data_IF_885198459156
#
_entry.id   IF_885198459156
#
_cell.length_a   1.000
_cell.length_b   1.000
_cell.length_c   1.000
_cell.angle_alpha   90.00
_cell.angle_beta   90.00
_cell.angle_gamma   90.00
#
_symmetry.space_group_name_H-M   'P 1'
#
loop_
_entity.id
_entity.type
_entity.pdbx_description
1 polymer ?
#
# COMPACT_ATOMS: atom_id res chain seq x y z
N UNK A 1 17.68 4.51 -34.04
CA UNK A 1 17.39 3.22 -32.82
C UNK A 1 17.91 4.28 -32.12
N UNK A 2 16.76 5.11 -31.39
CA UNK A 2 17.44 5.47 -29.80
C UNK A 2 17.80 4.24 -29.05
N UNK A 3 18.24 4.35 -28.85
CA UNK A 3 18.38 3.46 -27.59
C UNK A 3 17.49 3.81 -25.85
N UNK A 4 17.40 3.07 -25.68
CA UNK A 4 15.87 3.26 -24.25
C UNK A 4 16.80 3.91 -23.38
N UNK A 5 16.40 5.14 -22.88
CA UNK A 5 17.41 5.67 -21.56
C UNK A 5 16.56 5.00 -20.63
N UNK A 6 17.95 4.26 -19.67
CA UNK A 6 17.58 3.77 -18.72
C UNK A 6 16.84 4.57 -17.31
N UNK A 7 15.75 4.50 -17.44
CA UNK A 7 14.91 5.18 -16.06
C UNK A 7 15.91 5.47 -14.99
N UNK A 8 16.58 5.96 -14.30
CA UNK A 8 17.07 6.52 -13.53
C UNK A 8 16.57 7.48 -12.49
N UNK A 9 15.47 6.96 -11.85
CA UNK A 9 14.83 7.65 -10.93
C UNK A 9 15.36 8.46 -9.16
N UNK A 10 16.18 6.65 -9.02
CA UNK A 10 16.69 6.78 -7.98
C UNK A 10 17.94 8.15 -7.76
N UNK A 11 18.18 8.25 -6.72
CA UNK A 11 19.93 9.45 -6.29
C UNK A 11 20.71 8.15 -6.74
N UNK A 12 22.33 8.67 -6.73
CA UNK A 12 23.36 8.02 -7.03
C UNK A 12 23.63 6.81 -5.75
N UNK A 13 22.80 7.36 -4.96
CA UNK A 13 23.74 6.92 -3.51
C UNK A 13 22.69 5.82 -3.35
N UNK A 14 21.65 5.58 -3.65
CA UNK A 14 20.72 4.59 -3.98
C UNK A 14 20.97 3.50 -5.26
N UNK A 15 21.31 4.03 -5.90
CA UNK A 15 21.93 3.36 -7.31
C UNK A 15 23.13 2.15 -6.79
N UNK A 16 23.86 3.22 -6.07
CA UNK A 16 25.50 2.71 -5.67
C UNK A 16 25.37 1.52 -4.53
N UNK A 17 24.11 1.72 -3.84
CA UNK A 17 23.73 0.56 -2.54
C UNK A 17 23.98 -1.06 -3.05
N UNK A 18 24.37 -1.81 -2.82
CA UNK A 18 24.02 -3.27 -3.30
C UNK A 18 22.92 -3.72 -2.01
N UNK A 19 22.03 -4.50 -2.48
CA UNK A 19 21.58 -5.67 -1.46
C UNK A 19 22.38 -6.51 -1.37
N UNK A 20 22.24 -6.92 -0.37
CA UNK A 20 23.25 -8.45 -0.37
C UNK A 20 22.52 -9.34 -0.39
N UNK A 21 23.12 -10.51 -0.98
CA UNK A 21 22.97 -11.95 -1.45
C UNK A 21 21.72 -12.45 -0.46
N UNK A 22 22.12 -12.34 0.73
CA UNK A 22 21.24 -13.35 1.66
C UNK A 22 20.34 -12.01 2.43
N UNK A 23 19.91 -11.28 1.87
CA UNK A 23 19.17 -10.29 2.19
C UNK A 23 17.92 -10.55 2.39
N UNK A 24 17.01 -11.10 3.44
CA UNK A 24 16.04 -11.19 3.24
C UNK A 24 14.54 -10.12 2.46
N UNK A 25 13.94 -11.12 1.85
CA UNK A 25 12.92 -10.09 0.71
C UNK A 25 11.61 -9.71 1.39
N UNK A 26 10.88 -8.47 1.45
CA UNK A 26 9.82 -8.55 2.03
C UNK A 26 8.84 -9.43 1.66
N UNK A 27 8.39 -9.71 2.21
CA UNK A 27 6.80 -10.42 1.76
C UNK A 27 5.49 -9.78 1.77
N UNK A 28 5.27 -8.54 0.76
CA UNK A 28 4.26 -8.08 0.58
C UNK A 28 3.91 -8.18 -0.76
N UNK A 29 2.58 -8.20 -0.90
CA UNK A 29 1.84 -8.33 -2.09
C UNK A 29 2.29 -7.33 -3.27
N UNK A 30 2.52 -7.55 -4.26
CA UNK A 30 2.87 -6.66 -5.02
C UNK A 30 1.49 -5.63 -5.74
N UNK A 31 1.99 -4.45 -5.57
CA UNK A 31 0.95 -3.22 -5.58
C UNK A 31 1.04 -3.00 -7.74
N UNK A 32 -0.04 -2.86 -8.00
CA UNK A 32 -0.23 -2.85 -9.02
C UNK A 32 -1.04 -1.13 -9.80
N UNK A 33 -1.16 -0.32 -8.69
CA UNK A 33 -2.17 0.95 -8.40
C UNK A 33 -3.88 0.93 -8.45
N UNK A 34 -4.02 -0.29 -8.39
CA UNK A 34 -5.85 -0.64 -7.67
C UNK A 34 -6.06 -0.76 -6.01
N UNK A 35 -4.71 -1.28 -5.11
CA UNK A 35 -4.69 -1.38 -4.34
C UNK A 35 -4.77 0.10 -3.20
N UNK A 36 -5.12 -0.06 -1.46
CA UNK A 36 -4.82 1.28 -1.02
C UNK A 36 -3.18 1.29 -0.54
N UNK A 37 -2.99 2.40 -1.09
CA UNK A 37 -1.53 2.77 -1.59
C UNK A 37 -1.22 2.95 0.43
N UNK A 38 -2.08 3.39 1.21
CA UNK A 38 -1.69 3.60 2.57
C UNK A 38 -1.28 2.08 3.05
N UNK A 39 -2.10 1.51 2.68
CA UNK A 39 -2.17 0.10 3.26
C UNK A 39 -0.95 -0.53 2.85
N UNK A 40 -0.34 -0.48 1.47
CA UNK A 40 0.57 -1.12 1.11
C UNK A 40 1.51 -0.56 1.52
N UNK A 41 1.99 0.56 2.07
CA UNK A 41 3.06 1.27 2.44
C UNK A 41 3.24 0.89 3.97
N UNK A 42 2.28 0.60 4.87
CA UNK A 42 2.04 0.06 6.19
C UNK A 42 2.69 -1.36 6.22
N UNK A 43 2.04 -2.20 4.94
CA UNK A 43 2.83 -3.53 4.87
C UNK A 43 4.11 -3.72 4.87
N UNK A 44 4.74 -2.83 3.81
CA UNK A 44 5.95 -2.87 3.64
C UNK A 44 6.83 -2.33 4.56
N UNK A 45 6.59 -1.13 5.24
CA UNK A 45 7.35 -0.81 6.56
C UNK A 45 7.35 -1.69 7.46
N UNK A 46 6.03 -2.68 7.90
CA UNK A 46 6.03 -3.47 8.94
C UNK A 46 6.98 -4.72 8.80
N UNK A 47 7.09 -5.06 7.16
CA UNK A 47 8.11 -6.26 6.71
C UNK A 47 9.83 -5.51 7.00
N UNK A 48 9.54 -4.19 6.52
CA UNK A 48 11.08 -4.16 6.71
C UNK A 48 11.42 -4.13 8.08
N UNK A 49 10.51 -4.24 9.44
CA UNK A 49 11.23 -4.00 10.65
C UNK A 49 11.82 -5.50 10.88
N UNK A 50 11.59 -6.29 10.08
CA UNK A 50 11.77 -8.43 10.22
C UNK A 50 13.06 -8.48 8.75
N UNK A 51 13.03 -7.65 7.75
CA UNK A 51 13.82 -7.85 7.00
C UNK A 51 15.44 -7.29 7.45
N UNK A 52 14.99 -5.75 7.75
CA UNK A 52 16.37 -5.04 7.92
C UNK A 52 16.84 -4.42 6.79
N UNK A 53 18.35 -3.60 6.69
CA UNK A 53 18.52 -3.14 5.97
C UNK A 53 18.69 -1.64 5.90
N UNK A 54 19.75 -0.59 5.44
CA UNK A 54 19.54 0.37 5.04
C UNK A 54 18.64 1.24 4.48
N UNK A 55 18.51 2.57 4.06
CA UNK A 55 17.14 3.40 3.67
C UNK A 55 17.13 3.48 2.37
N UNK A 56 18.39 3.10 1.74
CA UNK A 56 18.63 3.12 0.27
C UNK A 56 18.45 1.61 -0.22
N UNK A 57 18.80 0.59 0.71
CA UNK A 57 18.17 -0.64 0.28
C UNK A 57 16.40 -0.54 0.35
N UNK A 58 15.85 -0.40 1.21
CA UNK A 58 14.44 -0.01 1.51
C UNK A 58 13.68 0.56 0.33
N UNK A 59 14.60 1.63 -0.56
CA UNK A 59 13.86 2.36 -2.12
C UNK A 59 14.17 0.90 -3.00
N UNK A 60 15.32 0.43 -3.47
CA UNK A 60 15.01 -0.60 -4.12
C UNK A 60 13.95 -2.15 -4.12
N UNK A 61 13.95 -2.12 -2.66
CA UNK A 61 13.00 -3.33 -2.26
C UNK A 61 11.15 -3.06 -2.48
N UNK A 62 11.31 -1.64 -2.23
CA UNK A 62 10.06 -0.97 -2.34
C UNK A 62 9.60 -1.10 -4.14
N UNK A 63 10.67 -0.27 -4.68
CA UNK A 63 10.46 -0.41 -6.27
C UNK A 63 10.17 -1.97 -6.90
N UNK A 64 10.62 -3.16 -5.93
CA UNK A 64 10.59 -4.43 -6.23
C UNK A 64 9.08 -4.97 -5.61
N UNK A 65 8.39 -4.39 -5.21
CA UNK A 65 7.00 -4.36 -4.75
C UNK A 65 5.83 -4.12 -6.40
N UNK A 66 6.51 -3.03 -6.97
CA UNK A 66 5.55 -2.31 -7.69
C UNK A 66 5.26 -2.75 -8.78
N UNK A 67 3.89 -3.28 -9.46
CA UNK A 67 3.52 -3.87 -10.91
C UNK A 67 3.03 -3.22 -11.75
N UNK A 68 2.80 -3.11 -12.81
CA UNK A 68 1.63 -2.44 -14.33
C UNK A 68 1.79 -1.39 -13.57
N UNK A 69 0.73 -0.56 -13.55
CA UNK A 69 0.84 0.99 -13.99
C UNK A 69 1.69 1.52 -12.57
N UNK A 70 1.85 0.78 -11.47
CA UNK A 70 2.83 1.59 -10.42
C UNK A 70 4.22 1.28 -10.89
N UNK A 71 4.47 0.33 -11.61
CA UNK A 71 5.91 0.35 -12.29
C UNK A 71 5.99 1.10 -13.42
N UNK A 72 4.96 1.30 -14.29
CA UNK A 72 4.97 2.58 -15.20
C UNK A 72 5.30 3.87 -15.01
N UNK A 73 4.19 4.40 -13.78
CA UNK A 73 4.42 5.51 -13.49
C UNK A 73 5.77 5.72 -12.46
N UNK A 74 6.72 4.59 -11.84
CA UNK A 74 7.67 4.75 -11.53
C UNK A 74 8.93 5.06 -12.48
N UNK A 75 8.85 3.98 -13.71
CA UNK A 75 9.59 4.14 -14.87
C UNK A 75 9.23 5.86 -15.83
N UNK A 76 8.18 6.49 -15.53
CA UNK A 76 8.20 8.00 -15.95
C UNK A 76 8.70 8.78 -14.82
N UNK A 77 9.14 8.67 -13.48
CA UNK A 77 9.53 9.82 -12.78
C UNK A 77 10.97 10.42 -13.29
N UNK A 78 11.08 11.48 -12.80
CA UNK A 78 12.44 12.30 -13.92
C UNK A 78 13.45 11.75 -13.19
N UNK A 79 14.47 11.77 -13.39
CA UNK A 79 15.68 11.31 -13.29
C UNK A 79 16.25 12.05 -11.79
N UNK A 80 16.74 11.12 -10.96
CA UNK A 80 17.38 11.46 -10.01
C UNK A 80 16.07 12.34 -8.81
N UNK A 81 15.30 11.88 -9.26
CA UNK A 81 13.86 12.60 -8.51
C UNK A 81 13.50 12.09 -7.07
N UNK A 82 14.48 10.79 -6.37
CA UNK A 82 14.05 9.98 -5.36
C UNK A 82 15.49 10.02 -4.88
N UNK A 83 15.72 10.77 -4.36
CA UNK A 83 16.92 10.86 -3.14
C UNK A 83 16.96 10.15 -1.72
N UNK A 84 15.49 9.48 -0.99
CA UNK A 84 15.56 8.80 0.11
C UNK A 84 13.83 8.03 -0.09
N UNK A 85 13.81 7.46 1.01
CA UNK A 85 12.41 6.52 1.35
C UNK A 85 11.72 7.23 1.40
N UNK A 86 12.02 8.61 2.23
CA UNK A 86 10.55 9.33 2.65
C UNK A 86 10.20 10.28 1.40
N UNK A 87 11.10 10.42 0.54
CA UNK A 87 10.94 11.26 -0.88
C UNK A 87 10.35 10.51 -1.65
N UNK A 88 10.28 8.96 -1.85
CA UNK A 88 9.90 7.61 -2.90
C UNK A 88 8.43 7.78 -1.94
N UNK A 89 8.45 7.41 -0.67
CA UNK A 89 7.44 7.19 -0.05
C UNK A 89 6.10 8.24 -0.17
N UNK A 90 6.54 9.41 -0.31
CA UNK A 90 5.23 10.74 -0.50
C UNK A 90 5.22 10.70 -1.83
N UNK A 91 6.05 10.51 -2.75
CA UNK A 91 5.95 10.60 -4.73
C UNK A 91 4.99 9.45 -4.65
N UNK A 92 4.97 8.30 -4.01
CA UNK A 92 3.85 7.04 -3.73
C UNK A 92 2.73 7.49 -3.75
N UNK A 93 2.52 8.03 -2.57
CA UNK A 93 1.44 8.60 -1.72
C UNK A 93 0.76 9.31 -2.63
N UNK A 94 1.30 10.45 -3.29
CA UNK A 94 0.60 11.40 -3.69
C UNK A 94 0.10 10.75 -5.03
N UNK A 95 0.31 10.20 -5.94
CA UNK A 95 0.18 9.31 -7.08
C UNK A 95 -0.99 8.50 -6.93
N UNK A 96 -0.80 8.01 -5.53
CA UNK A 96 -2.07 6.91 -5.92
C UNK A 96 -3.02 7.51 -4.90
N UNK A 97 -2.97 8.83 -4.29
CA UNK A 97 -4.10 9.15 -3.42
C UNK A 97 -5.23 8.82 -3.64
N UNK A 98 -5.84 9.04 -5.40
CA UNK A 98 -7.03 8.66 -5.46
C UNK A 98 -7.71 7.22 -5.54
N UNK A 99 -6.63 6.61 -4.99
CA UNK A 99 -7.12 4.64 -4.88
C UNK A 99 -6.80 4.43 -3.07
N UNK A 100 -6.86 5.16 -2.16
CA UNK A 100 -7.34 5.63 -0.78
C UNK A 100 -8.32 5.44 -0.83
N UNK A 101 -8.51 3.69 -0.21
CA UNK A 101 -9.80 3.66 0.85
C UNK A 101 -10.23 4.59 1.70
N UNK A 102 -11.31 5.41 1.52
CA UNK A 102 -11.98 5.59 2.72
C UNK A 102 -12.35 4.89 3.61
N UNK A 103 -11.85 5.16 5.34
CA UNK A 103 -12.45 4.27 6.45
C UNK A 103 -14.09 4.30 6.19
N UNK A 104 -14.01 3.11 6.91
CA UNK A 104 -15.33 3.40 6.75
C UNK A 104 -16.59 4.19 7.95
N UNK A 105 -17.03 4.40 8.33
CA UNK A 105 -18.60 5.31 8.63
C UNK A 105 -19.64 4.83 9.09
N UNK A 106 -19.25 4.85 10.31
CA UNK A 106 -21.02 4.15 11.18
C UNK A 106 -22.27 4.38 9.94
N UNK A 107 -22.44 5.64 9.22
CA UNK A 107 -23.41 4.73 8.33
C UNK A 107 -23.22 3.58 7.44
N UNK A 108 -21.92 3.43 7.00
CA UNK A 108 -21.99 2.18 6.11
C UNK A 108 -22.09 0.91 6.73
N UNK A 109 -22.84 0.65 7.53
CA UNK A 109 -23.52 -0.26 8.43
C UNK A 109 -25.06 -0.52 8.04
N UNK A 110 -25.42 0.38 7.65
CA UNK A 110 -26.98 0.48 7.36
C UNK A 110 -26.78 0.44 5.84
N UNK A 111 -25.69 -0.08 4.92
CA UNK A 111 -26.21 -0.80 3.89
C UNK A 111 -25.38 -2.07 3.83
N UNK A 112 -25.18 -2.68 4.76
CA UNK A 112 -24.72 -4.10 4.90
C UNK A 112 -26.39 -4.69 5.33
N UNK A 113 -26.64 -5.35 4.47
CA UNK A 113 -27.86 -6.48 4.50
C UNK A 113 -27.59 -8.25 4.47
N UNK A 114 -28.35 -8.48 5.41
CA UNK A 114 -27.99 -10.25 5.43
C UNK A 114 -28.23 -10.95 3.83
N UNK A 115 -27.35 -11.73 3.08
CA UNK A 115 -28.10 -11.90 1.53
C UNK A 115 -29.04 -13.11 1.69
N UNK A 116 -29.78 -13.64 0.87
CA UNK A 116 -31.03 -14.53 1.28
C UNK A 116 -29.97 -15.76 1.15
N UNK A 117 -28.86 -15.90 0.99
CA UNK A 117 -28.05 -17.19 1.01
C UNK A 117 -27.09 -17.17 1.59
N UNK A 118 -26.47 -16.06 2.13
CA UNK A 118 -25.31 -15.59 3.28
C UNK A 118 -26.34 -15.99 4.61
N UNK A 119 -25.53 -17.12 5.79
CA UNK A 119 -26.13 -17.45 6.71
C UNK A 119 -25.50 -16.10 8.08
N UNK A 120 -26.37 -16.16 9.30
CA UNK A 120 -26.39 -15.30 10.11
C UNK A 120 -24.73 -15.06 10.52
N UNK A 121 -24.32 -16.07 10.90
CA UNK A 121 -22.73 -16.05 11.29
C UNK A 121 -21.89 -15.50 10.42
N UNK A 122 -21.89 -15.74 8.60
CA UNK A 122 -21.08 -15.08 8.10
C UNK A 122 -21.28 -13.50 7.95
N UNK A 123 -22.95 -13.08 7.92
CA UNK A 123 -23.30 -12.01 7.90
C UNK A 123 -22.81 -11.33 9.37
N UNK A 124 -22.78 -11.33 10.51
CA UNK A 124 -21.88 -10.93 11.71
C UNK A 124 -20.28 -11.04 11.45
N UNK A 125 -20.03 -11.75 10.36
CA UNK A 125 -18.56 -12.17 10.50
C UNK A 125 -18.48 -10.49 9.94
N UNK A 126 -19.02 -10.57 8.40
CA UNK A 126 -18.82 -9.07 7.68
C UNK A 126 -19.60 -7.49 8.31
N UNK A 127 -20.41 -7.65 9.47
CA UNK A 127 -20.59 -7.00 10.12
C UNK A 127 -19.38 -5.89 10.89
N UNK A 128 -18.99 -7.10 11.54
CA UNK A 128 -17.68 -6.94 12.85
C UNK A 128 -16.76 -6.15 11.92
N UNK A 129 -16.05 -6.83 10.82
CA UNK A 129 -15.26 -7.13 9.93
C UNK A 129 -15.33 -5.21 9.34
N UNK A 130 -16.54 -4.52 9.35
CA UNK A 130 -16.60 -3.08 8.48
C UNK A 130 -16.45 -2.38 10.11
N UNK A 131 -17.67 -2.56 10.96
CA UNK A 131 -17.37 -2.13 12.53
C UNK A 131 -16.06 -2.01 13.02
N UNK A 132 -15.22 -3.32 13.47
CA UNK A 132 -13.88 -2.75 14.04
C UNK A 132 -12.77 -1.85 13.24
N UNK A 133 -12.81 -1.28 12.13
CA UNK A 133 -12.54 -0.62 11.08
C UNK A 133 -12.85 0.88 11.01
N UNK A 134 -13.82 0.91 11.78
CA UNK A 134 -14.48 2.49 11.89
C UNK A 134 -13.85 3.29 13.38
N UNK A 135 -13.11 4.14 13.55
CA UNK A 135 -12.30 4.91 14.23
C UNK A 135 -13.11 5.39 15.44
N UNK A 136 -13.98 6.01 15.15
CA UNK A 136 -15.33 6.27 16.24
C UNK A 136 -16.26 5.91 16.12
N UNK A 137 -16.63 4.33 16.27
CA UNK A 137 -17.80 3.66 16.56
C UNK A 137 -19.21 4.42 17.56
N UNK A 138 -20.04 5.02 16.93
CA UNK A 138 -21.76 5.53 17.57
C UNK A 138 -22.25 3.61 17.59
N UNK A 139 -21.80 3.22 18.97
CA UNK A 139 -22.62 1.95 19.49
C UNK A 139 -24.45 1.87 19.74
N UNK A 140 -24.87 3.46 19.41
CA UNK A 140 -26.29 2.96 19.64
C UNK A 140 -26.59 2.88 17.82
N UNK A 141 -26.21 3.52 17.10
CA UNK A 141 -26.12 3.78 15.99
C UNK A 141 -25.60 1.95 15.41
N UNK A 142 -24.45 1.69 15.47
CA UNK A 142 -24.25 -0.09 15.52
C UNK A 142 -25.74 -1.09 15.64
N UNK A 143 -26.04 -0.74 17.04
CA UNK A 143 -26.91 -1.58 17.29
C UNK A 143 -28.17 -1.01 16.07
N UNK A 144 -28.26 -0.26 16.03
CA UNK A 144 -29.69 0.32 15.13
C UNK A 144 -29.67 0.03 13.58
N UNK A 145 -28.36 -0.18 12.99
CA UNK A 145 -27.62 -1.10 11.48
C UNK A 145 -28.23 -1.93 11.57
N UNK A 146 -27.98 -2.96 12.90
CA UNK A 146 -28.04 -4.40 12.44
C UNK A 146 -29.33 -4.85 12.11
#
# INVERSE_FOLDING_TARGET
>A
MEVPRDFRPFSEAIEAETIPRDHRIPQVEPFDGTQDPSQHLTNFRAQMLICGGSMEVRCKLFMGTLKKAALDWFSGLPDRSITDFDVFSRLFMTQFAANKKKPPITSDLFDLKQQREESLKDFLQRFNEVALRIASLDERMAVIAF
#
